data_IF_450824017687
#
_entry.id   IF_450824017687
#
_cell.length_a   1.000
_cell.length_b   1.000
_cell.length_c   1.000
_cell.angle_alpha   90.00
_cell.angle_beta   90.00
_cell.angle_gamma   90.00
#
_symmetry.space_group_name_H-M   'P 1'
#
loop_
_entity.id
_entity.type
_entity.pdbx_description
1 polymer ?
#
# COMPACT_ATOMS: atom_id res chain seq x y z
N UNK A 1 -22.77 4.59 69.65
CA UNK A 1 -21.35 4.41 69.25
C UNK A 1 -20.41 4.81 70.41
N UNK A 2 -19.47 4.04 70.53
CA UNK A 2 -18.42 4.09 71.61
C UNK A 2 -17.53 5.41 71.42
N UNK A 3 -17.61 6.73 71.63
CA UNK A 3 -16.55 7.64 72.07
C UNK A 3 -15.42 7.08 72.57
N UNK A 4 -14.31 7.14 71.70
CA UNK A 4 -12.98 6.74 71.93
C UNK A 4 -12.52 8.09 71.83
N UNK A 5 -11.75 9.08 72.56
CA UNK A 5 -11.26 10.04 72.43
C UNK A 5 -9.33 9.95 71.85
N UNK A 6 -8.97 8.61 72.05
CA UNK A 6 -7.44 8.66 71.88
C UNK A 6 -7.06 8.24 70.32
N UNK A 7 -8.50 7.62 69.61
CA UNK A 7 -8.45 7.07 68.16
C UNK A 7 -10.15 7.47 67.91
N UNK A 8 -10.07 8.85 66.95
CA UNK A 8 -11.40 9.29 65.74
C UNK A 8 -11.36 7.70 64.98
N UNK A 9 -11.74 6.77 64.92
CA UNK A 9 -12.39 5.93 63.96
C UNK A 9 -12.87 6.70 62.87
N UNK A 10 -14.06 7.74 63.07
CA UNK A 10 -14.95 8.19 61.95
C UNK A 10 -13.79 9.15 61.68
N UNK A 11 -12.92 9.55 62.07
CA UNK A 11 -11.88 10.97 60.88
C UNK A 11 -11.27 9.90 60.31
N UNK A 12 -10.76 8.49 60.11
CA UNK A 12 -10.24 7.81 59.45
C UNK A 12 -10.86 7.31 58.60
N UNK A 13 -12.19 6.83 59.06
CA UNK A 13 -12.49 6.46 57.91
C UNK A 13 -13.32 7.87 56.99
N UNK A 14 -13.73 9.12 57.18
CA UNK A 14 -13.73 10.31 56.32
C UNK A 14 -12.69 10.23 55.38
N UNK A 15 -11.30 10.47 55.91
CA UNK A 15 -10.46 10.69 55.52
C UNK A 15 -9.77 9.36 54.04
N UNK A 16 -10.05 7.79 54.78
CA UNK A 16 -10.03 7.05 53.49
C UNK A 16 -10.94 7.39 52.28
N UNK A 17 -12.32 7.56 52.72
CA UNK A 17 -13.07 7.97 51.48
C UNK A 17 -12.43 8.79 51.11
N UNK A 18 -12.15 10.21 51.90
CA UNK A 18 -11.53 11.21 51.05
C UNK A 18 -10.40 10.75 49.99
N UNK A 19 -9.59 9.82 50.16
CA UNK A 19 -8.24 9.39 49.46
C UNK A 19 -8.55 8.41 48.10
N UNK A 20 -9.83 7.96 48.14
CA UNK A 20 -10.42 7.25 47.63
C UNK A 20 -11.50 7.91 46.62
N UNK A 21 -12.16 8.84 47.23
CA UNK A 21 -12.66 10.23 45.92
C UNK A 21 -11.66 10.56 45.44
N UNK A 22 -10.65 11.20 45.99
CA UNK A 22 -9.12 12.02 44.91
C UNK A 22 -8.77 11.34 44.40
N UNK A 23 -8.34 9.75 44.72
CA UNK A 23 -7.70 8.78 43.16
C UNK A 23 -9.05 8.48 42.21
N UNK A 24 -10.61 8.40 42.61
CA UNK A 24 -11.37 8.20 41.63
C UNK A 24 -11.49 9.66 40.66
N UNK A 25 -11.39 11.02 41.17
CA UNK A 25 -11.52 11.94 40.75
C UNK A 25 -9.94 12.55 39.67
N UNK A 26 -9.04 12.37 40.35
CA UNK A 26 -7.57 12.51 39.46
C UNK A 26 -7.70 10.75 38.05
N UNK A 27 -7.99 9.92 38.55
CA UNK A 27 -8.55 9.01 37.04
C UNK A 27 -8.99 9.66 35.92
N UNK A 28 -10.88 9.95 36.67
CA UNK A 28 -11.14 10.36 35.46
C UNK A 28 -11.27 11.60 34.81
N UNK A 29 -9.71 12.70 35.61
CA UNK A 29 -9.53 13.70 35.07
C UNK A 29 -7.81 13.22 33.90
N UNK A 30 -7.56 12.27 34.56
CA UNK A 30 -6.90 11.92 33.31
C UNK A 30 -7.36 11.18 32.26
N UNK A 31 -8.25 9.99 32.29
CA UNK A 31 -9.09 9.82 31.17
C UNK A 31 -9.97 11.13 29.96
N UNK A 32 -10.30 11.93 30.94
CA UNK A 32 -10.75 13.48 30.11
C UNK A 32 -9.69 14.10 29.74
N UNK A 33 -8.47 14.20 30.10
CA UNK A 33 -7.81 14.59 29.49
C UNK A 33 -6.90 14.18 27.79
N UNK A 34 -6.79 12.58 28.25
CA UNK A 34 -6.57 11.65 27.35
C UNK A 34 -7.53 11.25 26.46
N UNK A 35 -8.59 11.40 26.51
CA UNK A 35 -9.79 10.98 25.54
C UNK A 35 -9.86 9.15 25.19
N UNK A 36 -9.10 8.96 26.37
CA UNK A 36 -8.80 7.09 26.44
C UNK A 36 -9.38 6.98 27.62
N UNK A 37 -10.21 5.78 27.77
CA UNK A 37 -10.63 4.63 28.98
C UNK A 37 -9.35 3.91 29.27
N UNK A 38 -8.65 3.23 28.70
CA UNK A 38 -7.53 2.48 28.89
C UNK A 38 -6.48 3.58 28.36
N UNK A 39 -5.28 4.36 29.23
CA UNK A 39 -4.16 4.53 29.82
C UNK A 39 -3.19 4.09 29.83
N UNK A 40 -3.18 3.10 30.91
CA UNK A 40 -2.09 2.14 31.53
C UNK A 40 -2.01 0.89 31.23
N UNK A 41 -1.56 -0.18 31.68
CA UNK A 41 -1.81 -1.04 31.75
C UNK A 41 -2.24 -2.06 33.14
N UNK A 42 -2.33 -0.86 34.08
CA UNK A 42 -2.69 -0.64 35.18
C UNK A 42 -4.19 -0.89 35.33
N UNK A 43 -5.09 -0.32 34.42
CA UNK A 43 -6.64 0.07 34.08
C UNK A 43 -6.89 -1.46 33.37
N UNK A 44 -6.97 -1.64 32.44
CA UNK A 44 -7.04 -2.74 31.69
C UNK A 44 -5.97 -3.82 30.86
N UNK A 45 -5.13 -4.29 31.38
CA UNK A 45 -4.32 -5.22 30.78
C UNK A 45 -4.47 -5.71 29.75
N UNK A 46 -5.43 -6.69 29.74
CA UNK A 46 -6.04 -7.52 28.16
C UNK A 46 -6.68 -6.29 27.01
N UNK A 47 -7.20 -5.37 27.41
CA UNK A 47 -7.80 -4.24 26.39
C UNK A 47 -6.46 -3.99 26.09
N UNK A 48 -5.49 -3.23 26.80
CA UNK A 48 -4.42 -2.60 26.47
C UNK A 48 -3.67 -3.53 25.11
N UNK A 49 -3.41 -4.81 25.56
CA UNK A 49 -2.40 -5.85 24.61
C UNK A 49 -3.61 -5.71 23.17
N UNK A 50 -4.65 -5.71 23.46
CA UNK A 50 -5.80 -5.58 22.22
C UNK A 50 -6.15 -4.72 21.34
N UNK A 51 -5.58 -3.46 21.81
CA UNK A 51 -5.87 -2.26 21.45
C UNK A 51 -4.16 -2.01 20.51
N UNK A 52 -3.24 -2.40 21.37
CA UNK A 52 -2.10 -2.19 20.76
C UNK A 52 -1.65 -3.26 19.54
N UNK A 53 -2.38 -4.64 19.33
CA UNK A 53 -2.00 -5.37 18.20
C UNK A 53 -2.66 -4.63 17.25
N UNK A 54 -4.01 -3.85 17.59
CA UNK A 54 -4.96 -3.29 16.92
C UNK A 54 -4.13 -2.15 15.76
N UNK A 55 -3.66 -1.27 16.88
CA UNK A 55 -2.95 -0.16 16.07
C UNK A 55 -1.90 -0.89 15.37
N UNK A 56 -0.91 -1.96 15.71
CA UNK A 56 -0.01 -2.28 14.93
C UNK A 56 -0.23 -2.66 13.32
N UNK A 57 -1.83 -3.30 13.45
CA UNK A 57 -2.35 -3.84 12.41
C UNK A 57 -2.59 -2.63 11.45
N UNK A 58 -3.50 -1.86 12.14
CA UNK A 58 -3.98 -0.67 10.97
C UNK A 58 -3.16 0.55 10.46
N UNK A 59 -1.87 0.58 11.75
CA UNK A 59 -0.19 1.59 10.76
C UNK A 59 -0.27 0.89 9.44
N UNK A 60 0.15 -0.97 9.87
CA UNK A 60 0.10 -1.58 8.91
C UNK A 60 -0.38 -1.85 7.56
N UNK A 61 -1.86 -1.76 7.83
CA UNK A 61 -3.10 -1.47 6.43
C UNK A 61 -2.64 -0.03 5.51
N UNK A 62 -2.58 0.79 6.52
CA UNK A 62 -1.97 2.40 6.05
C UNK A 62 -0.78 2.41 5.42
N UNK A 63 0.35 1.50 5.46
CA UNK A 63 1.43 1.10 4.62
C UNK A 63 1.17 0.46 3.71
N UNK A 64 0.36 -0.62 3.76
CA UNK A 64 -0.16 -1.29 2.51
C UNK A 64 -1.36 -0.12 1.43
N UNK A 65 -1.78 -0.06 2.30
CA UNK A 65 -2.67 1.23 1.37
C UNK A 65 -1.73 1.91 0.27
N UNK A 66 -0.64 2.56 1.37
CA UNK A 66 0.64 3.63 0.52
C UNK A 66 1.11 2.81 -0.62
N UNK A 67 1.77 1.97 -0.13
CA UNK A 67 2.69 0.44 -1.22
C UNK A 67 1.59 0.62 -2.36
N UNK A 68 0.72 0.05 -2.11
CA UNK A 68 -0.70 -0.01 -3.57
C UNK A 68 -0.41 0.98 -4.22
N UNK A 69 -0.54 2.31 -4.03
CA UNK A 69 -1.04 3.64 -4.63
C UNK A 69 0.61 3.87 -5.44
N UNK A 70 2.01 3.56 -4.76
CA UNK A 70 3.00 3.31 -5.21
C UNK A 70 2.82 2.39 -6.72
N UNK A 71 2.53 1.08 -6.11
CA UNK A 71 2.80 0.49 -7.45
C UNK A 71 1.76 0.55 -8.19
N UNK A 72 0.42 0.87 -8.14
CA UNK A 72 -0.43 1.73 -8.92
C UNK A 72 0.41 2.74 -9.63
N UNK A 73 0.89 3.87 -9.50
CA UNK A 73 2.15 4.60 -9.86
C UNK A 73 2.64 4.18 -11.22
N UNK A 74 3.45 3.57 -10.52
CA UNK A 74 4.60 2.73 -11.13
C UNK A 74 3.98 1.50 -12.37
N UNK A 75 3.30 0.81 -11.93
CA UNK A 75 2.12 0.45 -13.47
C UNK A 75 1.52 1.18 -14.57
N UNK A 76 1.07 2.82 -14.06
CA UNK A 76 0.53 3.33 -15.21
C UNK A 76 1.83 4.12 -15.64
N UNK A 77 2.79 4.25 -15.33
CA UNK A 77 4.22 4.63 -15.66
C UNK A 77 4.91 3.96 -16.74
N UNK A 78 4.86 2.47 -16.41
CA UNK A 78 4.83 1.48 -17.72
C UNK A 78 3.94 1.48 -18.76
N UNK A 79 2.37 1.43 -18.49
CA UNK A 79 1.81 1.70 -19.04
C UNK A 79 1.35 2.87 -20.34
N UNK A 80 1.88 3.83 -19.72
CA UNK A 80 2.33 4.60 -20.21
C UNK A 80 2.80 4.99 -21.82
N UNK A 81 4.34 4.47 -21.18
CA UNK A 81 5.22 4.17 -22.08
C UNK A 81 5.00 3.59 -23.07
N UNK A 82 4.15 1.85 -22.73
CA UNK A 82 3.72 0.94 -23.77
C UNK A 82 2.96 1.72 -25.20
N UNK A 83 1.90 2.35 -24.30
CA UNK A 83 1.28 3.19 -25.18
C UNK A 83 1.68 4.09 -26.21
N UNK A 84 3.08 4.70 -25.90
CA UNK A 84 3.91 5.47 -26.50
C UNK A 84 4.48 4.49 -27.81
N UNK A 85 5.17 3.31 -27.16
CA UNK A 85 5.70 2.15 -28.15
C UNK A 85 4.24 1.59 -29.03
N UNK A 86 2.77 1.28 -28.46
CA UNK A 86 2.15 0.89 -29.87
C UNK A 86 2.13 1.80 -30.47
N UNK A 87 1.98 3.52 -30.57
CA UNK A 87 1.72 4.37 -31.31
C UNK A 87 2.62 4.56 -32.28
N UNK A 88 4.14 3.99 -32.01
CA UNK A 88 5.25 4.53 -32.70
C UNK A 88 5.39 3.21 -33.99
N UNK A 89 4.86 1.84 -33.18
CA UNK A 89 4.68 0.58 -33.84
C UNK A 89 3.59 0.50 -35.31
N UNK A 90 2.10 1.51 -34.79
CA UNK A 90 1.09 1.96 -35.68
C UNK A 90 1.89 2.08 -36.95
N UNK A 91 2.45 3.58 -36.61
CA UNK A 91 3.14 4.39 -37.21
C UNK A 91 4.16 3.46 -38.65
N UNK A 92 5.36 2.65 -38.14
CA UNK A 92 5.89 1.64 -38.67
C UNK A 92 5.08 1.09 -39.66
N UNK A 93 3.89 0.40 -39.48
CA UNK A 93 3.62 -0.78 -39.74
C UNK A 93 2.86 0.47 -41.27
N UNK A 94 2.44 1.77 -40.86
CA UNK A 94 1.97 2.65 -41.84
C UNK A 94 3.17 2.63 -42.60
N UNK A 95 4.67 2.47 -42.16
CA UNK A 95 5.17 3.01 -43.51
C UNK A 95 5.91 1.20 -44.19
N UNK A 96 5.21 0.19 -43.89
CA UNK A 96 5.69 -0.90 -44.14
C UNK A 96 4.65 -1.31 -45.28
N UNK A 97 3.65 -0.49 -45.42
CA UNK A 97 2.45 -1.02 -46.18
C UNK A 97 2.92 -0.03 -47.10
N UNK A 98 3.12 1.67 -46.88
CA UNK A 98 3.72 2.14 -48.04
C UNK A 98 4.65 1.54 -49.26
N UNK A 99 5.95 0.79 -48.24
CA UNK A 99 6.98 0.42 -48.96
C UNK A 99 6.43 -1.04 -49.87
N UNK A 100 5.84 -1.88 -48.83
CA UNK A 100 5.42 -2.64 -49.82
C UNK A 100 4.58 -2.11 -51.49
N UNK A 101 3.64 -1.26 -51.47
CA UNK A 101 3.26 -1.08 -53.18
C UNK A 101 4.77 -0.80 -53.77
N UNK A 102 5.36 -1.52 -54.28
CA UNK A 102 6.58 -1.30 -55.20
C UNK A 102 6.35 -0.91 -56.58
N UNK A 103 4.76 -0.76 -56.87
CA UNK A 103 4.07 -0.59 -58.07
C UNK A 103 4.10 0.79 -58.60
N UNK A 104 3.71 1.76 -57.37
CA UNK A 104 3.67 3.04 -57.33
C UNK A 104 4.73 3.69 -56.46
N UNK A 105 5.90 2.86 -56.00
CA UNK A 105 7.11 3.72 -55.00
C UNK A 105 8.21 3.83 -55.71
N UNK A 106 8.74 5.49 -55.87
CA UNK A 106 9.96 5.15 -56.79
C UNK A 106 11.26 4.98 -55.57
N UNK A 107 12.69 4.87 -56.16
CA UNK A 107 13.53 4.20 -55.17
C UNK A 107 13.94 5.11 -53.87
N UNK A 108 13.82 6.61 -53.90
CA UNK A 108 14.17 7.57 -52.89
C UNK A 108 12.88 7.20 -51.98
N UNK A 109 11.84 6.80 -52.20
CA UNK A 109 10.77 7.10 -51.46
C UNK A 109 11.14 5.69 -50.51
N UNK A 110 11.20 4.85 -51.25
CA UNK A 110 11.28 2.99 -50.42
C UNK A 110 12.53 3.65 -49.26
N UNK A 111 13.80 4.44 -49.21
CA UNK A 111 14.50 4.59 -49.15
C UNK A 111 14.34 5.81 -47.66
N UNK A 112 13.24 6.59 -48.11
CA UNK A 112 12.94 7.33 -47.16
C UNK A 112 12.01 6.33 -45.75
N UNK A 113 11.12 5.74 -46.40
CA UNK A 113 10.53 4.73 -45.60
C UNK A 113 10.99 3.99 -44.55
N UNK A 114 12.59 3.58 -45.19
CA UNK A 114 13.38 2.76 -44.17
C UNK A 114 14.29 3.42 -43.30
N UNK A 115 14.61 4.64 -44.28
CA UNK A 115 14.70 5.85 -42.55
C UNK A 115 13.96 6.19 -41.26
N UNK A 116 13.13 6.10 -41.83
CA UNK A 116 11.86 6.59 -40.92
C UNK A 116 11.50 5.33 -40.02
N UNK A 117 11.45 4.09 -40.85
CA UNK A 117 11.50 2.70 -40.16
C UNK A 117 12.39 2.96 -39.07
N UNK A 118 13.60 2.93 -39.02
CA UNK A 118 15.08 3.21 -38.72
C UNK A 118 14.93 3.82 -37.67
N UNK A 119 14.65 5.18 -37.44
CA UNK A 119 14.13 6.42 -36.55
C UNK A 119 13.27 5.54 -35.69
N UNK A 120 11.82 4.64 -35.96
CA UNK A 120 11.05 5.00 -35.33
C UNK A 120 11.60 3.61 -34.20
N UNK A 121 12.46 2.48 -34.68
CA UNK A 121 13.17 1.46 -33.70
C UNK A 121 13.97 1.93 -33.03
N UNK A 122 14.93 2.90 -33.30
CA UNK A 122 15.77 3.89 -32.52
C UNK A 122 14.88 4.58 -31.38
N UNK A 123 13.72 5.05 -31.60
CA UNK A 123 12.52 5.61 -30.50
C UNK A 123 12.00 5.18 -29.84
N UNK A 124 11.46 3.57 -30.45
CA UNK A 124 11.10 2.71 -29.08
C UNK A 124 12.28 2.20 -28.46
N UNK A 125 13.66 2.33 -28.71
CA UNK A 125 14.48 1.35 -28.12
C UNK A 125 15.22 3.15 -26.82
N UNK A 126 14.84 3.88 -26.79
CA UNK A 126 14.82 5.14 -26.04
C UNK A 126 13.81 5.27 -25.12
N UNK A 127 12.35 4.88 -25.65
CA UNK A 127 11.37 5.12 -24.83
C UNK A 127 11.64 3.99 -23.36
N UNK A 128 12.12 2.00 -24.16
CA UNK A 128 12.31 1.22 -23.37
C UNK A 128 13.60 2.14 -22.64
N UNK A 129 14.77 2.13 -22.89
CA UNK A 129 15.64 2.81 -22.11
C UNK A 129 15.66 4.04 -21.16
N UNK A 130 14.55 4.82 -21.03
CA UNK A 130 14.47 5.93 -20.68
C UNK A 130 13.65 5.57 -19.50
N UNK A 131 12.33 4.38 -19.83
CA UNK A 131 11.39 4.89 -19.04
C UNK A 131 11.52 4.11 -17.42
N UNK A 132 11.83 4.70 -16.50
CA UNK A 132 12.47 4.38 -15.10
C UNK A 132 11.08 4.64 -13.96
N UNK A 133 10.96 4.44 -13.22
CA UNK A 133 10.33 4.59 -11.65
C UNK A 133 11.45 4.62 -11.02
N UNK A 134 11.79 6.03 -10.66
CA UNK A 134 13.09 6.22 -9.29
C UNK A 134 14.23 5.49 -9.97
N UNK A 135 15.17 4.65 -9.38
CA UNK A 135 16.50 3.61 -10.40
C UNK A 135 15.89 2.12 -10.38
N UNK A 136 14.48 2.39 -10.67
CA UNK A 136 14.20 0.76 -11.57
C UNK A 136 13.54 0.58 -13.62
N UNK A 137 14.09 0.15 -13.82
CA UNK A 137 13.93 0.12 -15.58
C UNK A 137 12.72 -0.69 -15.33
N UNK A 138 11.86 -0.05 -16.22
CA UNK A 138 10.05 -0.51 -16.33
C UNK A 138 10.44 -2.04 -17.48
N UNK A 139 10.88 -1.25 -18.64
CA UNK A 139 10.50 -2.23 -20.25
C UNK A 139 11.78 -2.96 -20.84
N UNK A 140 13.19 -2.80 -19.89
CA UNK A 140 14.68 -3.33 -20.39
C UNK A 140 14.61 -4.59 -19.59
N UNK A 141 13.69 -5.50 -19.62
CA UNK A 141 13.67 -7.03 -19.08
C UNK A 141 14.30 -7.17 -17.54
N UNK A 142 15.07 -6.14 -16.93
CA UNK A 142 15.68 -6.57 -15.53
C UNK A 142 14.52 -7.28 -14.66
N UNK A 143 13.25 -6.77 -15.05
CA UNK A 143 12.38 -7.10 -14.30
C UNK A 143 11.21 -7.88 -14.59
N UNK A 144 11.94 -8.92 -15.76
CA UNK A 144 11.15 -9.57 -15.90
C UNK A 144 10.91 -11.29 -15.11
N UNK A 145 10.12 -11.88 -15.28
CA UNK A 145 10.40 -13.08 -14.48
C UNK A 145 10.95 -14.01 -15.20
N UNK A 146 12.30 -14.63 -14.28
CA UNK A 146 13.15 -15.09 -15.15
C UNK A 146 13.21 -16.75 -13.89
N UNK A 147 12.68 -17.93 -14.68
CA UNK A 147 13.30 -19.24 -14.54
C UNK A 147 14.78 -19.52 -14.33
N UNK A 148 15.13 -19.17 -13.06
CA UNK A 148 16.62 -19.95 -13.03
C UNK A 148 16.32 -21.45 -12.54
N UNK A 149 17.17 -22.11 -13.45
CA UNK A 149 17.40 -23.45 -12.99
C UNK A 149 18.86 -23.85 -11.82
N UNK A 150 19.07 -23.77 -10.82
CA UNK A 150 20.20 -24.16 -9.86
C UNK A 150 20.90 -24.99 -10.11
N UNK A 151 22.44 -25.29 -10.08
CA UNK A 151 22.98 -26.23 -10.64
C UNK A 151 22.69 -27.41 -9.88
N UNK A 152 21.57 -27.69 -8.64
CA UNK A 152 21.21 -28.96 -7.97
C UNK A 152 19.75 -29.28 -8.81
N UNK A 153 19.64 -28.93 -9.82
CA UNK A 153 18.27 -28.93 -10.76
C UNK A 153 16.99 -28.51 -10.23
N UNK A 154 16.77 -27.42 -9.38
CA UNK A 154 15.97 -26.86 -8.63
C UNK A 154 15.22 -25.45 -9.47
N UNK A 155 14.19 -25.76 -9.89
CA UNK A 155 13.72 -24.54 -10.62
C UNK A 155 13.25 -23.22 -9.46
N UNK A 156 13.84 -22.33 -9.96
CA UNK A 156 13.60 -21.07 -8.88
C UNK A 156 12.80 -19.92 -9.92
N UNK A 157 11.36 -19.96 -10.10
CA UNK A 157 11.09 -18.56 -10.61
C UNK A 157 11.37 -17.49 -9.78
N UNK A 158 12.13 -16.28 -10.63
CA UNK A 158 12.15 -15.63 -9.92
C UNK A 158 10.79 -14.58 -10.19
N UNK A 159 10.16 -14.58 -9.56
CA UNK A 159 8.82 -13.54 -9.88
C UNK A 159 9.63 -11.91 -9.91
N UNK A 160 8.86 -11.42 -11.22
CA UNK A 160 9.69 -9.95 -11.27
C UNK A 160 9.26 -8.74 -10.24
N UNK A 161 8.50 -7.80 -10.63
CA UNK A 161 8.48 -6.52 -9.53
C UNK A 161 7.60 -7.34 -8.33
N UNK A 162 7.64 -7.20 -7.24
CA UNK A 162 7.00 -7.77 -6.02
C UNK A 162 6.60 -6.40 -5.20
N UNK A 163 5.28 -6.61 -4.90
CA UNK A 163 4.67 -5.79 -3.87
C UNK A 163 4.27 -6.15 -2.68
N UNK A 164 4.88 -5.51 -1.56
CA UNK A 164 4.45 -5.54 -0.52
C UNK A 164 2.77 -4.82 0.06
N UNK A 165 1.35 -5.98 0.24
CA UNK A 165 0.14 -5.12 -0.53
C UNK A 165 -0.81 -5.28 0.60
N UNK A 166 0.16 -5.78 1.76
CA UNK A 166 -1.27 -6.56 3.01
C UNK A 166 -0.17 -5.84 4.25
N UNK A 167 -0.82 -6.00 5.68
CA UNK A 167 -0.17 -5.84 7.14
C UNK A 167 0.93 -7.01 7.55
N UNK A 168 0.68 -7.90 6.49
CA UNK A 168 1.37 -8.96 7.00
C UNK A 168 2.03 -9.48 6.17
N UNK A 169 3.57 -10.46 6.62
CA UNK A 169 4.97 -10.81 5.99
C UNK A 169 4.58 -10.93 4.71
N UNK A 170 3.52 -12.02 4.75
CA UNK A 170 2.90 -12.98 3.05
C UNK A 170 2.16 -12.41 2.27
N UNK A 171 1.53 -10.92 2.24
CA UNK A 171 0.72 -10.50 1.28
C UNK A 171 1.64 -9.69 0.62
N UNK A 172 1.97 -10.28 -0.49
CA UNK A 172 3.20 -10.28 -1.79
C UNK A 172 2.00 -10.13 -2.88
N UNK A 173 2.02 -9.09 -3.58
CA UNK A 173 1.48 -9.42 -4.98
C UNK A 173 2.96 -8.85 -6.10
N UNK A 174 3.14 -9.51 -7.34
CA UNK A 174 4.03 -9.86 -8.27
C UNK A 174 3.54 -9.39 -9.49
N UNK A 175 4.06 -8.74 -10.54
CA UNK A 175 4.05 -8.88 -11.97
C UNK A 175 5.20 -8.98 -12.53
N UNK A 176 5.33 -9.12 -13.67
CA UNK A 176 6.31 -9.11 -14.42
C UNK A 176 5.83 -8.18 -16.03
N UNK A 177 7.21 -7.46 -16.33
CA UNK A 177 7.22 -6.71 -17.22
C UNK A 177 7.94 -7.46 -18.18
N UNK A 178 7.67 -7.89 -19.42
CA UNK A 178 9.02 -8.13 -20.22
C UNK A 178 9.91 -7.27 -20.99
N UNK A 179 10.98 -7.87 -21.52
CA UNK A 179 11.87 -6.87 -22.36
C UNK A 179 11.60 -6.17 -23.30
N UNK A 180 10.75 -5.17 -24.08
CA UNK A 180 9.83 -4.40 -24.41
C UNK A 180 11.13 -3.52 -25.53
N UNK A 181 12.18 -3.95 -25.77
CA UNK A 181 13.31 -3.65 -26.67
C UNK A 181 13.01 -4.12 -27.74
N UNK A 182 13.34 -3.33 -29.29
CA UNK A 182 13.59 -3.90 -30.64
C UNK A 182 13.81 -5.24 -30.64
N UNK A 183 15.29 -5.70 -30.35
CA UNK A 183 15.65 -6.69 -29.91
C UNK A 183 14.87 -8.47 -29.38
N UNK A 184 13.65 -7.80 -28.61
CA UNK A 184 12.98 -9.05 -27.89
C UNK A 184 11.57 -8.76 -28.74
N UNK A 185 10.91 -7.45 -29.33
CA UNK A 185 9.97 -7.43 -29.64
C UNK A 185 9.55 -8.33 -30.92
N UNK A 186 8.76 -9.12 -31.29
CA UNK A 186 8.23 -9.77 -32.37
C UNK A 186 9.35 -10.93 -33.09
N UNK A 187 9.81 -11.50 -31.56
CA UNK A 187 11.07 -12.25 -31.62
C UNK A 187 10.24 -13.60 -32.30
N UNK A 188 10.55 -14.35 -33.44
CA UNK A 188 10.43 -15.45 -33.77
C UNK A 188 11.00 -16.68 -32.98
N UNK A 189 10.81 -17.49 -32.09
CA UNK A 189 11.23 -18.49 -31.78
C UNK A 189 10.71 -19.96 -32.09
N UNK A 190 12.12 -20.18 -33.14
CA UNK A 190 12.09 -21.45 -34.02
C UNK A 190 12.89 -22.38 -33.28
N UNK A 191 12.21 -23.31 -33.00
CA UNK A 191 12.94 -24.66 -32.54
C UNK A 191 13.43 -25.87 -34.22
N UNK A 192 14.95 -25.21 -34.08
CA UNK A 192 15.64 -26.02 -35.46
C UNK A 192 14.45 -25.96 -36.53
N UNK A 193 14.58 -24.89 -37.44
CA UNK A 193 14.15 -25.07 -38.24
C UNK A 193 14.01 -23.58 -39.49
N UNK A 194 13.79 -23.66 -40.57
CA UNK A 194 13.43 -22.10 -41.16
C UNK A 194 12.46 -21.60 -40.78
N UNK A 195 12.86 -20.33 -40.73
CA UNK A 195 12.21 -19.04 -40.15
C UNK A 195 11.25 -18.62 -41.00
N UNK A 196 9.71 -18.67 -40.64
CA UNK A 196 8.66 -18.26 -41.25
C UNK A 196 8.47 -17.19 -42.27
N UNK A 197 9.32 -16.25 -42.35
CA UNK A 197 10.05 -15.37 -42.98
C UNK A 197 11.18 -15.77 -44.12
N UNK A 198 10.72 -14.99 -45.40
CA UNK A 198 11.41 -15.32 -46.48
C UNK A 198 13.13 -14.50 -46.18
N UNK A 199 13.20 -13.43 -45.50
CA UNK A 199 13.85 -12.50 -45.56
C UNK A 199 14.60 -12.82 -43.90
N UNK A 200 14.56 -13.58 -43.49
CA UNK A 200 15.33 -14.34 -42.04
C UNK A 200 15.59 -13.33 -40.91
N UNK A 201 14.25 -12.26 -40.72
CA UNK A 201 13.70 -11.39 -39.87
C UNK A 201 14.21 -11.70 -38.07
N UNK A 202 14.70 -12.20 -37.36
CA UNK A 202 14.55 -12.31 -36.14
C UNK A 202 13.92 -12.12 -35.10
N UNK A 203 13.79 -10.20 -35.38
CA UNK A 203 12.91 -9.91 -34.52
C UNK A 203 12.80 -7.89 -34.81
N UNK A 204 11.85 -7.90 -34.14
CA UNK A 204 11.62 -6.09 -34.92
C UNK A 204 12.72 -5.30 -35.27
N UNK A 205 14.33 -5.30 -34.59
CA UNK A 205 15.37 -4.83 -35.09
C UNK A 205 16.00 -4.62 -36.41
N UNK A 206 15.60 -6.11 -36.89
CA UNK A 206 16.21 -6.99 -38.12
C UNK A 206 15.44 -6.67 -39.55
N UNK A 207 14.09 -5.59 -39.27
CA UNK A 207 12.88 -5.52 -40.16
C UNK A 207 14.35 -4.27 -41.22
N UNK A 208 13.55 -4.72 -42.69
CA UNK A 208 14.08 -3.97 -43.92
C UNK A 208 12.97 -4.25 -44.74
N UNK A 209 12.60 -2.56 -45.05
CA UNK A 209 11.57 -2.29 -45.88
C UNK A 209 11.66 -2.17 -47.47
N UNK A 210 13.22 -2.36 -47.39
CA UNK A 210 13.63 -2.35 -49.12
C UNK A 210 13.12 -2.97 -50.38
N UNK A 211 12.40 -4.24 -49.64
CA UNK A 211 12.38 -4.92 -50.94
C UNK A 211 11.27 -5.05 -50.50
N UNK A 212 10.28 -6.03 -51.77
CA UNK A 212 8.32 -6.39 -51.24
C UNK A 212 8.37 -7.40 -50.26
N UNK A 213 9.27 -7.85 -50.15
CA UNK A 213 9.22 -9.47 -49.83
C UNK A 213 9.72 -9.14 -48.50
N UNK A 214 10.51 -8.36 -47.86
CA UNK A 214 10.83 -7.52 -46.83
C UNK A 214 10.00 -7.11 -46.09
N UNK A 215 9.16 -6.01 -46.48
CA UNK A 215 7.96 -4.88 -46.23
C UNK A 215 7.20 -5.72 -45.68
N UNK A 216 6.53 -7.46 -46.58
CA UNK A 216 5.86 -8.06 -46.14
C UNK A 216 6.09 -8.71 -44.86
N UNK A 217 7.35 -9.62 -45.22
CA UNK A 217 7.88 -10.00 -43.36
C UNK A 217 7.35 -8.92 -42.05
N UNK A 218 8.06 -7.78 -42.49
CA UNK A 218 8.08 -6.53 -41.59
C UNK A 218 6.80 -6.50 -41.06
N UNK A 219 5.50 -6.80 -41.66
CA UNK A 219 4.31 -6.64 -41.37
C UNK A 219 3.84 -7.52 -39.96
N UNK A 220 4.10 -8.49 -40.53
CA UNK A 220 3.82 -9.57 -40.00
C UNK A 220 4.97 -9.64 -38.23
N UNK A 221 6.36 -9.16 -38.55
CA UNK A 221 6.78 -9.28 -37.33
C UNK A 221 6.08 -7.31 -36.30
N UNK A 222 5.75 -6.66 -36.55
CA UNK A 222 5.18 -5.54 -36.09
C UNK A 222 3.69 -6.17 -36.05
N UNK A 223 3.15 -6.46 -36.32
CA UNK A 223 2.01 -6.93 -35.97
C UNK A 223 1.55 -8.13 -34.25
N UNK A 224 2.82 -9.06 -34.82
CA UNK A 224 3.32 -9.69 -33.76
C UNK A 224 4.15 -8.51 -32.52
N UNK A 225 4.67 -7.92 -32.91
CA UNK A 225 5.09 -6.62 -31.73
C UNK A 225 3.76 -5.99 -30.86
N UNK A 226 2.93 -5.74 -31.98
CA UNK A 226 1.58 -4.94 -31.75
C UNK A 226 1.07 -5.91 -30.65
N UNK A 227 0.76 -7.12 -31.21
CA UNK A 227 -0.06 -8.19 -30.04
C UNK A 227 0.63 -8.39 -29.38
N UNK A 228 1.71 -8.31 -28.98
CA UNK A 228 3.08 -8.93 -27.01
C UNK A 228 2.47 -7.17 -26.92
N UNK A 229 2.61 -6.46 -27.32
CA UNK A 229 2.46 -5.03 -26.78
C UNK A 229 1.31 -4.42 -25.69
N UNK A 230 0.36 -5.38 -26.61
CA UNK A 230 -1.63 -4.95 -26.27
C UNK A 230 -1.69 -6.24 -25.02
N UNK A 231 -0.99 -7.19 -25.02
CA UNK A 231 -1.36 -8.34 -24.24
C UNK A 231 -0.26 -8.17 -22.54
N UNK A 232 0.59 -7.20 -22.93
CA UNK A 232 1.10 -7.37 -21.48
C UNK A 232 0.46 -5.94 -20.98
N UNK A 233 0.35 -4.83 -21.70
CA UNK A 233 -0.59 -3.93 -21.05
C UNK A 233 -1.75 -4.51 -20.66
N UNK A 234 -2.95 -5.38 -21.38
CA UNK A 234 -3.69 -6.54 -20.75
C UNK A 234 -3.29 -6.80 -19.38
N UNK A 235 -2.20 -7.34 -19.34
CA UNK A 235 -2.07 -8.35 -17.94
C UNK A 235 -1.98 -7.29 -16.99
N UNK A 236 -1.16 -5.77 -17.21
CA UNK A 236 -0.97 -4.84 -16.62
C UNK A 236 -2.22 -3.99 -16.12
N UNK A 237 -3.03 -3.89 -16.94
CA UNK A 237 -4.03 -3.53 -16.27
C UNK A 237 -5.09 -4.41 -15.81
N UNK A 238 -5.29 -5.62 -15.82
CA UNK A 238 -6.36 -6.48 -14.71
C UNK A 238 -5.22 -6.68 -13.43
N UNK A 239 -3.63 -6.61 -13.77
CA UNK A 239 -3.40 -6.76 -12.20
C UNK A 239 -3.44 -5.25 -11.55
N UNK A 240 -3.52 -4.43 -11.98
CA UNK A 240 -3.66 -2.95 -11.46
C UNK A 240 -5.47 -3.09 -10.96
N UNK A 241 -6.30 -3.27 -12.01
CA UNK A 241 -7.91 -3.40 -11.69
C UNK A 241 -7.91 -4.38 -10.38
N UNK A 242 -7.57 -5.67 -10.76
CA UNK A 242 -8.06 -7.03 -9.42
C UNK A 242 -7.11 -7.03 -8.78
N UNK A 243 -5.71 -6.42 -8.64
CA UNK A 243 -4.90 -7.02 -7.71
C UNK A 243 -5.16 -5.90 -6.59
N UNK A 244 -4.34 -4.74 -7.14
CA UNK A 244 -4.16 -3.29 -6.46
C UNK A 244 -5.52 -2.71 -6.03
N UNK A 245 -6.31 -2.66 -7.08
CA UNK A 245 -7.49 -0.99 -6.96
C UNK A 245 -8.04 -1.92 -5.97
N UNK A 246 -8.68 -3.46 -6.03
CA UNK A 246 -9.48 -4.23 -5.47
C UNK A 246 -9.01 -4.27 -3.40
N UNK A 247 -7.53 -4.62 -3.72
CA UNK A 247 -7.12 -4.61 -2.75
C UNK A 247 -6.75 -3.61 -1.46
N UNK A 248 -6.71 -2.51 -2.20
CA UNK A 248 -6.29 -0.66 -1.60
C UNK A 248 -7.91 -0.83 -1.08
N UNK A 249 -9.27 -1.08 -2.21
CA UNK A 249 -10.54 -0.88 -1.10
C UNK A 249 -10.94 -1.74 -0.28
N UNK A 250 -10.37 -3.02 -0.40
CA UNK A 250 -10.90 -3.75 0.83
C UNK A 250 -9.56 -3.46 2.32
N UNK A 251 -8.46 -3.00 2.20
CA UNK A 251 -7.59 -2.60 3.09
C UNK A 251 -8.49 -1.30 3.84
N UNK A 252 -8.69 -0.17 2.95
CA UNK A 252 -9.33 1.09 3.53
C UNK A 252 -10.58 0.71 4.56
N UNK A 253 -11.27 -0.27 4.48
CA UNK A 253 -12.45 -0.99 4.79
C UNK A 253 -12.51 -1.49 5.67
N UNK A 254 -10.98 -2.32 6.03
CA UNK A 254 -10.57 -3.02 7.33
C UNK A 254 -9.90 -2.30 8.31
N UNK A 255 -9.35 -1.17 7.86
CA UNK A 255 -8.36 -0.13 8.52
C UNK A 255 -9.57 0.58 9.56
N UNK A 256 -10.73 1.36 8.39
CA UNK A 256 -11.43 1.63 9.57
C UNK A 256 -12.31 0.90 10.33
N UNK A 257 -12.61 0.08 9.87
CA UNK A 257 -13.36 -1.12 10.82
C UNK A 257 -12.52 -1.63 11.91
N UNK A 258 -10.90 -1.55 11.75
CA UNK A 258 -10.04 -1.86 12.66
C UNK A 258 -10.21 -0.73 13.73
N UNK A 259 -10.05 0.56 13.31
CA UNK A 259 -9.87 1.61 13.92
C UNK A 259 -11.27 1.77 14.66
N UNK A 260 -12.42 1.28 14.22
CA UNK A 260 -13.66 1.75 14.85
C UNK A 260 -13.60 0.57 16.04
N UNK A 261 -13.13 -0.61 15.80
CA UNK A 261 -12.97 -1.58 16.59
C UNK A 261 -12.03 -0.97 17.93
N UNK A 262 -10.84 -0.70 17.78
CA UNK A 262 -10.18 -0.16 18.80
C UNK A 262 -10.53 1.06 19.49
N UNK A 263 -11.00 2.17 19.01
CA UNK A 263 -12.03 3.17 19.45
C UNK A 263 -12.85 2.73 20.44
N UNK A 264 -13.52 1.49 20.30
CA UNK A 264 -14.72 1.05 21.32
C UNK A 264 -14.13 0.41 22.39
N UNK A 265 -12.90 -0.31 22.65
CA UNK A 265 -11.88 -0.80 23.00
C UNK A 265 -11.04 0.21 24.62
N UNK A 266 -10.57 1.23 23.66
CA UNK A 266 -9.97 1.98 23.75
C UNK A 266 -10.09 3.91 24.59
N UNK A 267 -11.48 3.92 23.70
CA UNK A 267 -11.59 5.19 23.76
C UNK A 267 -12.69 5.90 24.32
N UNK A 268 -12.83 6.63 25.56
CA UNK A 268 -13.23 6.33 26.65
C UNK A 268 -15.12 7.84 25.76
N UNK A 269 -16.56 7.71 26.11
CA UNK A 269 -17.42 8.21 26.50
C UNK A 269 -17.26 9.09 27.21
N UNK A 270 -16.97 10.37 26.74
CA UNK A 270 -16.73 11.98 27.24
C UNK A 270 -18.00 12.29 28.03
N UNK A 271 -19.03 12.22 27.71
CA UNK A 271 -20.21 12.48 28.02
C UNK A 271 -20.17 11.52 29.48
N UNK A 272 -20.16 10.23 29.22
CA UNK A 272 -20.71 9.71 30.54
C UNK A 272 -19.54 9.83 32.24
N UNK A 273 -18.22 10.01 31.36
CA UNK A 273 -16.87 10.50 31.96
C UNK A 273 -16.65 11.68 32.93
N UNK A 274 -17.38 12.81 32.09
CA UNK A 274 -17.58 14.24 32.72
C UNK A 274 -18.91 14.03 33.46
N UNK A 275 -19.66 13.64 33.82
CA UNK A 275 -20.62 12.98 34.41
C UNK A 275 -20.22 12.44 35.46
N UNK A 276 -19.30 11.38 35.68
CA UNK A 276 -18.49 10.75 36.51
C UNK A 276 -17.22 11.33 37.44
N UNK A 277 -16.60 12.46 36.57
CA UNK A 277 -15.81 13.47 37.35
C UNK A 277 -16.63 14.44 38.09
N UNK A 278 -17.56 14.82 37.59
CA UNK A 278 -18.98 16.06 38.19
C UNK A 278 -19.56 15.29 39.36
N UNK A 279 -19.57 14.04 39.45
CA UNK A 279 -20.21 13.33 40.84
C UNK A 279 -18.90 13.10 41.61
N UNK A 280 -17.40 12.53 41.41
CA UNK A 280 -16.27 12.43 42.20
C UNK A 280 -16.16 13.73 43.00
N UNK A 281 -15.98 14.78 41.79
CA UNK A 281 -16.22 16.22 42.22
C UNK A 281 -16.15 16.35 43.54
N UNK A 282 -17.98 16.36 43.36
CA UNK A 282 -18.76 16.98 44.29
C UNK A 282 -18.47 15.55 45.85
N UNK A 283 -18.52 14.22 45.23
CA UNK A 283 -18.22 13.45 46.49
C UNK A 283 -16.60 13.86 47.07
N UNK A 284 -15.61 14.28 46.81
CA UNK A 284 -14.44 15.11 47.46
C UNK A 284 -15.10 16.12 48.31
N UNK A 285 -15.68 17.12 47.38
CA UNK A 285 -16.17 18.35 48.67
C UNK A 285 -17.16 18.05 49.30
N UNK A 286 -18.00 16.48 49.55
CA UNK A 286 -18.65 15.94 50.57
C UNK A 286 -17.85 15.45 51.73
N UNK A 287 -16.87 14.74 51.34
CA UNK A 287 -15.68 13.90 52.39
C UNK A 287 -15.21 15.13 52.76
N UNK A 288 -14.88 15.92 52.25
CA UNK A 288 -13.76 17.17 53.27
C UNK A 288 -14.73 17.78 53.92
N UNK A 289 -16.06 17.76 53.96
CA UNK A 289 -16.89 18.35 55.04
C UNK A 289 -17.30 17.53 55.75
N UNK A 290 -17.35 16.44 55.67
CA UNK A 290 -17.39 14.88 56.13
C UNK A 290 -16.62 14.81 57.66
N UNK A 291 -15.02 15.07 57.11
CA UNK A 291 -13.85 14.79 57.70
C UNK A 291 -13.89 16.22 58.89
N UNK A 292 -13.45 16.94 57.99
CA UNK A 292 -13.98 18.27 59.11
C UNK A 292 -14.83 18.30 60.38
N UNK A 293 -15.84 17.66 59.98
CA UNK A 293 -17.32 17.16 61.03
C UNK A 293 -16.95 16.14 62.33
N UNK A 294 -16.42 15.56 61.69
CA UNK A 294 -15.35 13.80 62.11
C UNK A 294 -14.72 14.61 63.36
N UNK A 295 -13.49 15.41 63.12
CA UNK A 295 -12.47 15.92 63.66
C UNK A 295 -12.92 17.06 64.31
N UNK A 296 -14.21 17.33 64.46
CA UNK A 296 -14.91 18.61 65.71
C UNK A 296 -15.59 17.33 66.45
N UNK A 297 -16.52 16.87 66.33
CA UNK A 297 -16.76 15.93 67.32
C UNK A 297 -16.05 15.27 68.58
N UNK A 298 -15.08 14.85 68.67
CA UNK A 298 -14.19 14.95 69.57
C UNK A 298 -14.07 16.03 71.00
N UNK A 299 -14.17 17.19 70.29
CA UNK A 299 -13.21 18.72 70.67
C UNK A 299 -15.27 18.87 71.39
N UNK A 300 -16.42 18.43 70.69
CA UNK A 300 -17.05 19.01 71.40
C UNK A 300 -17.53 17.82 73.20
N UNK A 301 -17.47 16.68 72.74
CA UNK A 301 -16.63 16.09 73.87
C UNK A 301 -16.13 16.58 74.73
N UNK A 302 -15.21 16.72 74.83
CA UNK A 302 -14.13 17.47 75.51
C UNK A 302 -15.42 19.14 76.04
N UNK A 303 -15.22 19.82 75.48
CA UNK A 303 -16.12 20.87 76.45
C UNK A 303 -17.13 20.37 77.22
N UNK A 304 -17.90 19.33 76.89
CA UNK A 304 -19.04 18.92 77.83
C UNK A 304 -18.45 17.85 79.07
N UNK A 305 -17.07 17.49 79.13
CA UNK A 305 -16.69 17.19 80.28
C UNK A 305 -15.86 18.14 80.95
N UNK A 306 -15.26 19.47 80.33
CA UNK A 306 -14.92 20.60 81.31
C UNK A 306 -16.25 21.97 81.34
N UNK A 307 -17.37 21.61 81.50
CA UNK A 307 -18.64 22.51 81.69
C UNK A 307 -19.36 21.52 82.59
#
# INVERSE_FOLDING_TARGET
MSLRINNNIESMNAHRSLLMNDRALSKSLERLASGQKVNRAADDPAALVISEHMRAQVSGMEQAIRNNEVAISLVQTAEGSMNEISSILVSLRQRAISAANVGASDQDMINANQAEVENGLKSIDRVVSSTQFGHYKLLDGTNAAKTITNEDGSITTQEGLRFHVGPNAEHMASTSIRDMSTNQLGRIIVPEGELPNKSNFMSLADIDVRDEQGAQDALAIIDQSLTEVATVRGELGAFQKHTLESNLTSLQVAAENMTAAESTIRDTDMAQELATFTRNQIMTQSATAQLAQANAMPQHVLRLLNG
#
